data_IF_188145520060
#
_entry.id   IF_188145520060
#
_cell.length_a   1.000
_cell.length_b   1.000
_cell.length_c   1.000
_cell.angle_alpha   90.00
_cell.angle_beta   90.00
_cell.angle_gamma   90.00
#
_symmetry.space_group_name_H-M   'P 1'
#
loop_
_entity.id
_entity.type
_entity.pdbx_description
1 polymer ?
#
# COMPACT_ATOMS: atom_id res chain seq x y z
N UNK A 1 -18.78 -4.99 15.15
CA UNK A 1 -18.46 -5.58 14.37
C UNK A 1 -17.30 -5.74 13.02
N UNK A 2 -17.21 -4.16 12.53
CA UNK A 2 -16.80 -4.06 11.45
C UNK A 2 -14.86 -4.43 12.06
N UNK A 3 -14.60 -3.95 12.98
CA UNK A 3 -12.97 -4.39 13.47
C UNK A 3 -12.88 -6.08 12.74
N UNK A 4 -13.27 -6.89 13.58
CA UNK A 4 -13.33 -8.20 13.79
C UNK A 4 -12.91 -8.92 12.05
N UNK A 5 -13.35 -8.06 10.91
CA UNK A 5 -13.37 -8.38 9.99
C UNK A 5 -11.63 -8.02 9.57
N UNK A 6 -11.25 -6.75 9.63
CA UNK A 6 -9.74 -6.79 9.47
C UNK A 6 -8.70 -7.58 10.04
N UNK A 7 -9.52 -8.25 11.36
CA UNK A 7 -8.40 -9.35 11.66
C UNK A 7 -8.33 -10.29 10.74
N UNK A 8 -9.91 -11.10 10.43
CA UNK A 8 -9.19 -11.95 9.16
C UNK A 8 -8.34 -12.08 8.18
N UNK A 9 -8.13 -10.97 7.63
CA UNK A 9 -7.19 -10.28 6.96
C UNK A 9 -5.89 -10.88 7.10
N UNK A 10 -5.40 -10.72 8.50
CA UNK A 10 -3.99 -11.49 9.21
C UNK A 10 -4.08 -12.58 8.81
N UNK A 11 -5.46 -13.81 9.50
CA UNK A 11 -5.72 -14.67 9.48
C UNK A 11 -5.44 -15.55 7.86
N UNK A 12 -6.36 -14.58 7.06
CA UNK A 12 -5.52 -15.16 5.54
C UNK A 12 -3.73 -14.51 5.16
N UNK A 13 -3.25 -13.53 5.18
CA UNK A 13 -1.91 -13.39 5.62
C UNK A 13 -1.46 -14.32 5.75
N UNK A 14 -1.39 -14.85 7.22
CA UNK A 14 -0.88 -16.19 8.07
C UNK A 14 -0.93 -17.42 7.12
N UNK A 15 -1.86 -17.68 6.42
CA UNK A 15 -2.15 -18.58 5.96
C UNK A 15 -1.67 -18.69 4.65
N UNK A 16 -1.27 -17.85 3.84
CA UNK A 16 -0.80 -17.46 2.54
C UNK A 16 1.20 -17.80 2.82
N UNK A 17 1.57 -17.09 4.04
CA UNK A 17 3.01 -17.59 4.60
C UNK A 17 3.23 -18.82 4.74
N UNK A 18 2.42 -19.56 5.07
CA UNK A 18 2.11 -20.90 6.01
C UNK A 18 2.31 -21.94 4.58
N UNK A 19 1.24 -21.32 3.60
CA UNK A 19 1.41 -22.49 2.45
C UNK A 19 2.81 -22.38 1.35
N UNK A 20 3.30 -20.95 1.23
CA UNK A 20 4.80 -20.60 0.59
C UNK A 20 5.37 -21.58 1.77
N UNK A 21 5.83 -21.46 2.63
CA UNK A 21 6.66 -22.09 3.39
C UNK A 21 6.29 -23.87 3.84
N UNK A 22 5.13 -24.27 3.84
CA UNK A 22 5.15 -25.51 3.83
C UNK A 22 5.06 -26.46 2.37
N UNK A 23 4.83 -25.56 1.08
CA UNK A 23 4.64 -26.36 0.03
C UNK A 23 5.55 -26.04 -0.77
N UNK A 24 6.56 -26.89 -1.95
CA UNK A 24 7.08 -26.74 -2.64
C UNK A 24 6.44 -26.75 -3.76
N UNK A 25 5.78 -25.59 -4.31
CA UNK A 25 5.22 -24.76 -5.84
C UNK A 25 6.53 -24.43 -6.72
N UNK A 26 6.10 -24.15 -8.10
CA UNK A 26 7.12 -23.87 -8.89
C UNK A 26 7.39 -22.47 -8.60
N UNK A 27 8.48 -21.80 -8.76
CA UNK A 27 9.28 -20.50 -8.43
C UNK A 27 7.75 -19.36 -8.40
N UNK A 28 7.53 -19.20 -10.07
CA UNK A 28 6.47 -18.65 -10.47
C UNK A 28 4.93 -18.52 -9.23
N UNK A 29 4.59 -19.43 -8.93
CA UNK A 29 3.19 -19.65 -7.94
C UNK A 29 3.83 -19.15 -6.49
N UNK A 30 5.40 -19.48 -5.87
CA UNK A 30 5.32 -18.70 -4.99
C UNK A 30 5.24 -17.24 -4.55
N UNK A 31 6.30 -16.75 -6.02
CA UNK A 31 6.15 -15.07 -6.25
C UNK A 31 4.52 -14.58 -6.23
N UNK A 32 3.97 -15.36 -7.00
CA UNK A 32 2.30 -14.45 -7.13
C UNK A 32 1.68 -15.01 -5.82
N UNK A 33 1.81 -16.24 -4.79
CA UNK A 33 1.54 -16.02 -3.69
C UNK A 33 2.02 -14.95 -2.80
N UNK A 34 3.34 -14.78 -2.65
CA UNK A 34 4.24 -13.61 -2.23
C UNK A 34 3.73 -12.21 -2.64
N UNK A 35 3.48 -11.82 -3.67
CA UNK A 35 3.04 -10.87 -4.16
C UNK A 35 1.10 -10.22 -3.11
N UNK A 36 0.64 -11.70 -3.30
CA UNK A 36 -0.73 -11.59 -3.01
C UNK A 36 -0.57 -11.50 -1.46
N UNK A 37 0.04 -12.22 -0.91
CA UNK A 37 0.72 -12.09 0.74
C UNK A 37 0.86 -10.30 0.97
N UNK A 38 1.71 -9.62 0.09
CA UNK A 38 1.97 -8.17 1.01
C UNK A 38 0.79 -7.26 0.61
N UNK A 39 -0.07 -7.63 -0.24
CA UNK A 39 -0.82 -6.78 -0.49
C UNK A 39 -1.89 -6.71 0.67
N UNK A 40 -2.52 -8.16 0.80
CA UNK A 40 -3.38 -8.65 1.83
C UNK A 40 -2.60 -7.93 2.93
N UNK A 41 -1.56 -8.46 3.70
CA UNK A 41 -0.94 -7.99 5.10
C UNK A 41 -1.21 -6.31 4.79
N UNK A 42 -0.48 -5.58 3.94
CA UNK A 42 -0.26 -4.16 3.77
C UNK A 42 -2.00 -3.51 4.08
N UNK A 43 -2.53 -3.63 3.38
CA UNK A 43 -3.74 -3.17 3.40
C UNK A 43 -4.55 -3.66 5.39
N UNK A 44 -4.20 -4.91 5.34
CA UNK A 44 -5.18 -5.32 6.59
C UNK A 44 -3.78 -4.47 7.59
N UNK A 45 -3.04 -4.33 7.77
CA UNK A 45 -2.08 -3.92 8.82
C UNK A 45 -2.54 -2.47 9.09
N UNK A 46 -2.31 -1.62 7.79
CA UNK A 46 -3.00 -0.42 7.55
C UNK A 46 -4.26 0.21 8.05
N UNK A 47 -5.01 -0.33 7.98
CA UNK A 47 -6.88 0.03 8.22
C UNK A 47 -6.99 -0.79 9.76
N UNK A 48 -6.13 -1.76 10.19
CA UNK A 48 -6.47 -1.92 11.50
C UNK A 48 -5.91 -0.78 12.45
N UNK A 49 -3.71 -0.98 12.13
CA UNK A 49 -3.43 0.52 12.85
C UNK A 49 -4.03 1.70 12.70
N UNK A 50 -4.56 2.44 12.09
CA UNK A 50 -5.58 3.31 11.60
C UNK A 50 -7.04 3.42 12.94
N UNK A 51 -7.32 2.33 12.49
CA UNK A 51 -8.62 1.97 13.52
C UNK A 51 -8.22 2.23 15.12
N UNK A 52 -7.19 1.16 15.25
CA UNK A 52 -6.71 0.98 16.66
C UNK A 52 -6.75 2.94 17.02
N UNK A 53 -5.61 3.30 16.66
CA UNK A 53 -5.42 4.27 16.59
C UNK A 53 -6.92 5.91 17.14
N UNK A 54 -7.09 5.66 15.88
CA UNK A 54 -8.62 6.57 16.20
C UNK A 54 -9.46 6.09 17.31
N UNK A 55 -8.98 5.16 17.98
CA UNK A 55 -10.14 4.71 19.22
C UNK A 55 -9.48 4.75 20.83
N UNK A 56 -8.30 4.86 20.59
CA UNK A 56 -7.26 4.65 21.72
C UNK A 56 -6.34 5.59 21.74
N UNK A 57 -5.94 6.43 20.11
CA UNK A 57 -5.19 7.88 20.78
C UNK A 57 -6.23 9.28 20.55
N UNK A 58 -6.75 9.76 21.42
CA UNK A 58 -7.55 11.19 21.40
C UNK A 58 -6.71 12.12 20.60
N UNK A 59 -5.68 12.43 20.46
CA UNK A 59 -5.02 13.23 20.06
C UNK A 59 -4.86 13.02 18.27
N UNK A 60 -4.64 11.27 18.22
CA UNK A 60 -4.34 11.13 16.55
C UNK A 60 -6.23 11.64 16.14
N UNK A 61 -6.99 10.58 16.94
CA UNK A 61 -8.51 10.93 16.67
C UNK A 61 -8.73 12.71 16.18
N UNK A 62 -8.63 13.54 16.86
CA UNK A 62 -8.91 15.26 16.60
C UNK A 62 -7.83 15.73 15.52
N UNK A 63 -6.59 15.02 15.47
CA UNK A 63 -5.90 15.28 14.41
C UNK A 63 -6.20 14.57 12.83
N UNK A 64 -7.05 13.84 12.72
CA UNK A 64 -7.53 13.01 11.39
C UNK A 64 -8.45 13.67 11.43
N UNK A 65 -9.95 13.76 12.14
CA UNK A 65 -11.01 14.38 11.76
C UNK A 65 -11.20 16.27 11.35
N UNK A 66 -10.03 16.73 12.74
CA UNK A 66 -9.95 17.80 11.65
C UNK A 66 -9.73 18.37 10.13
N UNK A 67 -10.79 19.27 9.61
CA UNK A 67 -10.81 19.31 8.64
C UNK A 67 -9.31 20.54 7.98
N UNK A 68 -9.06 21.68 8.85
CA UNK A 68 -7.71 22.17 8.32
C UNK A 68 -6.79 20.76 8.58
N UNK A 69 -6.73 20.25 9.12
CA UNK A 69 -5.28 19.07 9.06
C UNK A 69 -5.79 18.19 7.54
N UNK A 70 -6.46 17.58 7.64
CA UNK A 70 -7.08 16.73 6.39
C UNK A 70 -6.73 17.27 5.19
N UNK A 71 -6.92 18.88 4.76
CA UNK A 71 -6.71 19.92 3.85
C UNK A 71 -5.10 20.18 3.76
N UNK A 72 -4.52 20.51 5.34
CA UNK A 72 -3.30 20.25 4.53
C UNK A 72 -2.33 18.52 4.31
N UNK A 73 -2.98 17.55 5.16
CA UNK A 73 -2.71 16.65 4.76
C UNK A 73 -2.70 16.12 3.24
N UNK A 74 -4.08 16.73 2.53
CA UNK A 74 -4.27 16.01 1.14
C UNK A 74 -2.82 17.25 0.19
N UNK A 75 -2.66 18.49 0.69
CA UNK A 75 -1.70 19.34 -0.28
C UNK A 75 -0.13 18.43 -0.21
N UNK A 76 -0.11 18.35 1.11
CA UNK A 76 1.19 17.63 1.16
C UNK A 76 1.24 15.77 0.58
N UNK A 77 0.58 15.45 0.58
CA UNK A 77 0.25 14.15 0.33
C UNK A 77 0.29 14.24 -0.94
N UNK A 78 -0.01 15.16 -1.85
CA UNK A 78 0.02 15.55 -3.56
C UNK A 78 1.66 16.28 -3.85
N UNK A 79 2.66 16.80 -2.62
CA UNK A 79 3.81 17.10 -2.79
C UNK A 79 4.59 15.98 -2.62
N UNK A 80 4.11 15.23 -1.59
CA UNK A 80 5.28 13.63 -1.63
C UNK A 80 4.83 13.22 -2.68
N UNK A 81 3.58 12.72 -3.06
CA UNK A 81 3.19 12.23 -4.19
C UNK A 81 4.30 12.51 -5.77
N UNK A 82 4.50 13.46 -5.92
CA UNK A 82 5.29 14.30 -7.28
C UNK A 82 7.11 13.96 -6.33
N UNK A 83 7.38 14.30 -5.48
CA UNK A 83 8.60 13.80 -5.06
C UNK A 83 8.86 12.18 -5.19
N UNK A 84 7.73 11.29 -4.55
CA UNK A 84 8.10 10.17 -4.99
C UNK A 84 8.22 9.55 -6.16
N UNK A 85 7.24 10.21 -7.04
CA UNK A 85 7.67 9.64 -8.36
C UNK A 85 9.01 10.21 -8.85
N UNK A 86 9.72 11.28 -8.51
CA UNK A 86 10.87 11.89 -9.17
C UNK A 86 11.63 10.86 -8.74
N UNK A 87 11.67 10.16 -7.37
CA UNK A 87 12.80 9.09 -6.85
C UNK A 87 12.60 7.82 -7.49
N UNK A 88 11.48 7.23 -7.86
CA UNK A 88 10.94 6.09 -8.66
C UNK A 88 11.92 6.20 -9.75
N UNK A 89 11.60 7.49 -10.47
CA UNK A 89 12.34 7.80 -11.91
C UNK A 89 13.91 7.64 -11.72
N UNK A 90 14.17 8.24 -11.22
CA UNK A 90 15.94 8.07 -10.73
C UNK A 90 16.70 6.63 -10.33
N UNK A 91 15.49 6.16 -9.31
CA UNK A 91 15.88 4.43 -8.73
C UNK A 91 15.95 3.77 -10.24
N UNK A 92 14.58 4.06 -11.08
CA UNK A 92 14.71 2.97 -12.91
C UNK A 92 15.91 3.86 -13.02
N UNK A 93 16.60 4.46 -13.58
CA UNK A 93 17.36 4.93 -14.23
C UNK A 93 19.18 4.86 -13.73
N UNK A 94 19.14 4.54 -12.28
CA UNK A 94 20.25 3.85 -11.76
C UNK A 94 20.11 1.98 -11.99
N UNK A 95 18.78 1.58 -11.98
CA UNK A 95 18.50 -0.25 -12.17
C UNK A 95 19.16 -0.13 -13.75
N UNK A 96 18.77 0.74 -15.08
CA UNK A 96 19.21 0.68 -15.69
C UNK A 96 20.94 1.25 -16.17
N UNK A 97 21.10 1.96 -15.91
CA UNK A 97 22.72 1.99 -15.89
C UNK A 97 23.51 0.69 -15.37
N UNK A 98 22.72 -0.04 -14.46
CA UNK A 98 23.61 -1.44 -13.65
C UNK A 98 23.04 -2.22 -14.43
N UNK A 99 22.28 -2.26 -15.54
CA UNK A 99 21.84 -4.03 -16.11
C UNK A 99 20.80 -4.57 -15.34
N UNK A 100 20.39 -3.81 -14.47
CA UNK A 100 19.23 -4.69 -13.76
C UNK A 100 17.63 -4.35 -14.60
N UNK A 101 17.37 -4.79 -15.58
CA UNK A 101 16.42 -4.40 -16.38
C UNK A 101 14.83 -5.12 -15.93
N UNK A 102 15.26 -6.30 -15.38
CA UNK A 102 13.66 -6.49 -14.64
C UNK A 102 13.32 -5.78 -13.64
N UNK A 103 14.30 -5.39 -12.57
CA UNK A 103 13.80 -4.45 -11.56
C UNK A 103 13.69 -2.80 -12.22
N UNK A 104 13.96 -2.60 -13.36
CA UNK A 104 13.94 -1.16 -14.19
C UNK A 104 12.74 -1.59 -14.53
N UNK A 105 11.89 -2.66 -15.46
CA UNK A 105 10.36 -3.13 -15.72
C UNK A 105 9.70 -2.51 -14.92
N UNK A 106 10.05 -3.28 -13.43
CA UNK A 106 9.19 -3.00 -12.26
C UNK A 106 8.85 -2.06 -11.26
N UNK A 107 10.16 -1.04 -11.93
CA UNK A 107 9.95 0.29 -11.21
C UNK A 107 9.02 0.91 -12.16
N UNK A 108 9.45 0.86 -13.49
CA UNK A 108 8.47 1.44 -14.56
C UNK A 108 7.05 0.86 -14.75
N UNK A 109 6.71 -0.07 -14.14
CA UNK A 109 5.05 -0.42 -14.14
C UNK A 109 4.74 -0.08 -12.94
N UNK A 110 5.41 0.12 -12.02
CA UNK A 110 4.79 1.26 -10.86
C UNK A 110 4.70 2.39 -10.83
N UNK A 111 5.55 3.40 -11.72
CA UNK A 111 5.48 4.61 -11.73
C UNK A 111 4.38 4.68 -13.11
N UNK A 112 3.84 3.79 -13.54
CA UNK A 112 2.78 4.05 -14.77
C UNK A 112 0.78 3.78 -13.65
N UNK A 113 1.30 2.62 -13.12
CA UNK A 113 0.04 2.69 -12.14
C UNK A 113 -0.44 3.61 -11.16
N UNK A 114 1.15 4.18 -10.77
CA UNK A 114 0.30 5.05 -9.16
C UNK A 114 -0.71 6.25 -10.22
N UNK A 115 -0.88 6.80 -11.29
CA UNK A 115 -1.53 7.89 -11.75
C UNK A 115 -3.02 7.05 -11.60
N UNK A 116 -3.50 6.26 -12.34
CA UNK A 116 -4.72 5.24 -11.74
C UNK A 116 -4.80 5.07 -10.50
N UNK A 117 -3.90 4.25 -9.33
CA UNK A 117 -4.65 4.10 -8.06
C UNK A 117 -4.68 5.54 -7.69
N UNK A 118 -4.37 6.66 -8.01
CA UNK A 118 -4.68 8.03 -7.81
C UNK A 118 -6.30 8.44 -7.80
N UNK A 119 -6.52 7.96 -9.10
CA UNK A 119 -8.31 8.19 -9.65
C UNK A 119 -8.75 7.72 -8.81
N UNK A 120 -8.47 6.34 -8.97
CA UNK A 120 -10.00 5.29 -8.34
C UNK A 120 -9.62 5.34 -7.03
N UNK A 121 -8.91 5.69 -6.18
CA UNK A 121 -8.79 6.25 -4.76
C UNK A 121 -9.70 7.33 -4.67
N UNK A 122 -9.80 8.27 -4.98
CA UNK A 122 -10.11 9.80 -5.41
C UNK A 122 -11.59 9.49 -5.61
N UNK A 123 -12.20 8.71 -6.80
CA UNK A 123 -13.68 8.26 -6.98
C UNK A 123 -14.23 7.42 -5.44
N UNK A 124 -13.20 6.59 -5.00
CA UNK A 124 -13.83 5.65 -4.33
C UNK A 124 -14.07 6.88 -2.86
N UNK A 125 -12.99 8.23 -2.37
CA UNK A 125 -13.38 9.11 -1.32
C UNK A 125 -14.76 9.77 -1.86
N UNK A 126 -14.53 10.37 -3.02
CA UNK A 126 -15.60 11.35 -3.29
C UNK A 126 -17.28 10.66 -3.27
N UNK A 127 -17.16 9.57 -3.55
CA UNK A 127 -18.55 8.33 -3.20
C UNK A 127 -18.80 8.33 -1.72
N UNK A 128 -17.82 8.64 -1.05
CA UNK A 128 -18.27 8.12 0.70
C UNK A 128 -18.52 9.99 1.45
N UNK A 129 -18.27 10.47 0.90
CA UNK A 129 -18.36 12.45 1.37
C UNK A 129 -20.02 12.35 0.87
#
# INVERSE_FOLDING_TARGET
MKEKFWYFGYIVALLLILLIAFTDFPPGADMALAILFTCVFSVTHTQLLHRRMLHTDSSYRINVLDERNIAIKEKAGNITNMITLMLLGIAMLIFITLNYMVSAIIVGVIILIQPLVLIIASSIIEKKI
#
